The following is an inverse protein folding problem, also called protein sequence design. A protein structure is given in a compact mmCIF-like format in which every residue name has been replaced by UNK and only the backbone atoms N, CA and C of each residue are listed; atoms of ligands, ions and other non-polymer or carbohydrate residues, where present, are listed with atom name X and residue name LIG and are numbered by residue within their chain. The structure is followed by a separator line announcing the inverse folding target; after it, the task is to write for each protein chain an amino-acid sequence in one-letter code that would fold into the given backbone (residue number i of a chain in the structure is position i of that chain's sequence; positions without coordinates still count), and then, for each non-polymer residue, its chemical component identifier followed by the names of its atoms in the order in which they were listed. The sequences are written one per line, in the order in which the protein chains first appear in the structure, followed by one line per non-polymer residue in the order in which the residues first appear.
data_IF_363928423308
#
_entry.id   IF_363928423308
#
_cell.length_a   1.000
_cell.length_b   1.000
_cell.length_c   1.000
_cell.angle_alpha   90.00
_cell.angle_beta   90.00
_cell.angle_gamma   90.00
#
_symmetry.space_group_name_H-M   'P 1'
#
loop_
_entity.id
_entity.type
_entity.pdbx_description
1 polymer ?
#
# COMPACT_ATOMS: atom_id res chain seq x y z
N UNK A 1 -8.50 -13.64 14.83
CA UNK A 1 -7.41 -13.69 14.34
C UNK A 1 -7.42 -12.38 12.73
N UNK A 2 -6.09 -11.95 12.18
CA UNK A 2 -5.94 -10.80 11.51
C UNK A 2 -6.25 -11.23 10.18
N UNK A 3 -7.05 -10.37 9.00
CA UNK A 3 -7.36 -10.56 7.97
C UNK A 3 -6.14 -10.60 7.40
N UNK A 4 -5.80 -11.43 6.64
CA UNK A 4 -5.03 -12.13 5.60
C UNK A 4 -3.46 -11.89 6.01
N UNK A 5 -3.19 -12.27 7.28
CA UNK A 5 -2.41 -12.35 8.11
C UNK A 5 -1.31 -12.77 7.29
N UNK A 6 -1.17 -13.76 6.74
CA UNK A 6 0.03 -14.55 5.87
C UNK A 6 0.49 -13.75 4.78
N UNK A 7 -0.67 -13.09 4.21
CA UNK A 7 -0.14 -12.50 3.01
C UNK A 7 -0.01 -11.03 3.48
N UNK A 8 0.05 -10.15 4.46
CA UNK A 8 0.59 -9.19 4.82
C UNK A 8 1.87 -9.34 5.19
N UNK A 9 2.07 -10.61 6.13
CA UNK A 9 3.37 -10.82 6.66
C UNK A 9 4.37 -11.06 5.26
N UNK A 10 3.71 -11.71 4.27
CA UNK A 10 4.71 -11.84 2.87
C UNK A 10 5.03 -10.57 2.34
N UNK A 11 3.92 -9.49 2.44
CA UNK A 11 3.70 -8.02 1.71
C UNK A 11 5.12 -7.38 2.42
N UNK A 12 4.60 -7.08 4.16
CA UNK A 12 5.99 -6.42 4.67
C UNK A 12 7.18 -7.34 4.95
N UNK A 13 7.27 -8.49 4.59
CA UNK A 13 8.69 -8.71 4.27
C UNK A 13 9.80 -8.48 3.35
N UNK A 14 8.61 -7.99 2.35
CA UNK A 14 9.45 -7.43 0.75
C UNK A 14 9.79 -5.48 0.99
N UNK A 15 8.67 -5.35 2.04
CA UNK A 15 8.88 -4.61 2.12
C UNK A 15 10.14 -3.63 3.17
N UNK A 16 10.55 -4.87 3.93
CA UNK A 16 11.46 -4.75 5.25
C UNK A 16 13.03 -4.46 4.33
N UNK A 17 12.94 -5.60 3.37
CA UNK A 17 14.11 -5.76 2.63
C UNK A 17 14.38 -4.58 2.01
N UNK A 18 13.62 -4.07 1.16
CA UNK A 18 13.71 -2.49 0.35
C UNK A 18 13.90 -1.89 1.22
N UNK A 19 13.29 -1.64 2.51
CA UNK A 19 13.73 -0.50 3.14
C UNK A 19 15.32 -0.74 4.17
N UNK A 20 15.65 -1.79 4.35
CA UNK A 20 16.91 -2.26 4.35
C UNK A 20 18.05 -2.16 4.07
N UNK A 21 17.61 -2.00 2.38
CA UNK A 21 18.65 -2.10 1.38
C UNK A 21 18.60 -0.14 0.98
N UNK A 22 17.93 0.39 1.06
CA UNK A 22 17.70 1.99 0.58
C UNK A 22 17.35 2.86 1.22
N UNK A 23 17.41 2.76 2.66
CA UNK A 23 17.18 3.50 3.85
C UNK A 23 16.17 4.65 3.37
N UNK A 24 15.66 5.27 4.07
CA UNK A 24 14.69 6.38 3.98
C UNK A 24 15.36 7.86 2.74
N UNK A 25 14.94 8.51 2.13
CA UNK A 25 15.67 9.89 1.79
C UNK A 25 15.12 10.07 0.22
N UNK A 26 14.61 8.74 -0.44
CA UNK A 26 14.61 8.91 -1.86
C UNK A 26 12.90 9.33 -2.21
N UNK A 27 12.73 8.91 -3.20
CA UNK A 27 11.52 9.40 -3.75
C UNK A 27 10.75 8.70 -3.67
N UNK A 28 9.55 8.43 -3.62
CA UNK A 28 8.41 7.85 -3.72
C UNK A 28 8.41 6.52 -4.69
N UNK A 29 8.47 6.76 -5.66
CA UNK A 29 8.35 6.60 -6.80
C UNK A 29 9.51 5.15 -6.77
N UNK A 30 11.19 5.62 -6.47
CA UNK A 30 12.48 4.60 -6.00
C UNK A 30 12.10 3.61 -5.54
N UNK A 31 11.08 3.66 -4.12
CA UNK A 31 10.39 2.91 -3.40
C UNK A 31 9.46 1.77 -4.26
N UNK A 32 8.89 2.36 -5.08
CA UNK A 32 7.88 1.70 -5.72
C UNK A 32 8.16 0.81 -6.70
N UNK A 33 9.31 1.20 -7.77
CA UNK A 33 10.62 0.40 -8.71
C UNK A 33 10.93 -0.68 -7.52
N UNK A 34 11.50 -0.42 -6.35
CA UNK A 34 12.29 -1.70 -5.79
C UNK A 34 11.25 -2.74 -5.13
N UNK A 35 10.19 -1.88 -4.84
CA UNK A 35 9.12 -2.95 -3.96
C UNK A 35 8.57 -3.93 -5.43
N UNK A 36 8.30 -3.24 -6.59
CA UNK A 36 8.39 -3.97 -7.57
C UNK A 36 8.89 -5.30 -7.85
N UNK A 37 10.11 -4.52 -8.17
CA UNK A 37 11.37 -5.99 -8.41
C UNK A 37 11.05 -7.18 -6.97
N UNK A 38 11.19 -6.81 -5.54
CA UNK A 38 10.70 -7.83 -4.84
C UNK A 38 9.87 -8.60 -4.80
N UNK A 39 8.86 -7.78 -4.87
CA UNK A 39 7.26 -8.99 -5.31
C UNK A 39 7.62 -9.94 -6.44
N UNK A 40 8.52 -9.76 -7.10
CA UNK A 40 8.30 -10.13 -8.31
C UNK A 40 9.45 -11.51 -7.79
N UNK A 41 10.85 -11.07 -7.10
CA UNK A 41 11.80 -12.15 -6.57
C UNK A 41 10.80 -13.26 -5.48
N UNK A 42 9.90 -12.41 -5.01
CA UNK A 42 9.03 -13.36 -3.85
C UNK A 42 8.21 -14.05 -4.23
N UNK A 43 7.78 -13.89 -5.51
CA UNK A 43 6.24 -14.66 -5.81
C UNK A 43 4.95 -14.35 -5.60
N UNK A 44 5.12 -12.53 -5.00
CA UNK A 44 4.06 -12.11 -4.58
C UNK A 44 2.59 -11.26 -5.67
N UNK A 45 1.90 -12.04 -5.87
CA UNK A 45 1.50 -11.42 -7.16
C UNK A 45 0.48 -10.24 -6.84
N UNK A 46 0.42 -9.18 -7.93
CA UNK A 46 0.42 -8.09 -7.68
C UNK A 46 -0.04 -7.09 -8.99
N UNK A 47 -0.94 -6.07 -8.62
CA UNK A 47 -1.15 -4.79 -9.71
C UNK A 47 -0.17 -4.10 -9.61
N UNK A 48 0.64 -3.23 -10.23
CA UNK A 48 1.08 -1.78 -10.14
C UNK A 48 0.28 -0.66 -10.24
N UNK A 49 0.12 0.27 -10.15
CA UNK A 49 -1.13 1.55 -10.00
C UNK A 49 -2.54 0.83 -10.85
N UNK A 50 -3.13 0.08 -9.95
CA UNK A 50 -3.95 -0.26 -10.35
C UNK A 50 -5.32 0.72 -9.87
N UNK A 51 -5.92 1.31 -11.63
CA UNK A 51 -7.11 1.64 -11.34
C UNK A 51 -8.20 1.27 -10.79
N UNK A 52 -9.11 1.75 -10.06
CA UNK A 52 -10.00 0.98 -8.61
C UNK A 52 -11.09 2.06 -9.14
N UNK A 53 -12.37 1.42 -9.48
CA UNK A 53 -13.74 2.65 -9.65
C UNK A 53 -13.92 2.95 -7.96
N UNK A 54 -14.88 3.86 -8.44
CA UNK A 54 -15.32 4.15 -7.15
C UNK A 54 -17.12 5.27 -7.38
N UNK A 55 -17.72 4.46 -6.72
CA UNK A 55 -19.07 4.77 -6.67
C UNK A 55 -19.35 5.11 -6.02
N UNK A 56 -20.28 6.18 -5.99
CA UNK A 56 -21.29 7.62 -5.24
C UNK A 56 -23.12 7.34 -5.49
N UNK A 57 -23.37 6.64 -4.15
CA UNK A 57 -24.91 6.96 -4.50
C UNK A 57 -25.49 5.71 -5.09
N UNK A 58 -24.80 4.96 -5.71
CA UNK A 58 -25.11 3.76 -6.58
C UNK A 58 -24.53 4.14 -8.37
N UNK A 59 -23.51 5.42 -8.09
CA UNK A 59 -23.24 5.35 -9.47
C UNK A 59 -21.74 5.72 -9.62
N UNK A 60 -20.99 4.90 -10.39
CA UNK A 60 -19.96 5.08 -10.57
C UNK A 60 -19.27 6.58 -11.10
N UNK A 61 -18.63 6.38 -10.71
CA UNK A 61 -17.97 7.97 -10.92
C UNK A 61 -17.33 7.95 -11.76
N UNK A 62 -17.02 9.01 -12.89
CA UNK A 62 -15.21 9.11 -13.69
C UNK A 62 -14.19 9.16 -13.14
N UNK A 63 -14.27 9.91 -11.97
CA UNK A 63 -12.91 9.99 -11.29
C UNK A 63 -12.68 8.60 -10.84
N UNK A 64 -11.19 7.77 -10.59
CA UNK A 64 -11.30 6.51 -10.05
C UNK A 64 -9.56 7.16 -8.93
N UNK A 65 -9.77 6.10 -8.35
CA UNK A 65 -8.42 5.84 -7.65
C UNK A 65 -7.35 4.74 -7.98
N UNK A 66 -6.03 5.73 -8.05
CA UNK A 66 -5.08 4.58 -8.66
C UNK A 66 -4.42 3.61 -7.20
N UNK A 67 -4.26 2.96 -6.93
CA UNK A 67 -3.67 2.19 -5.85
C UNK A 67 -2.20 2.00 -6.46
N UNK A 68 -1.28 2.14 -5.46
CA UNK A 68 0.30 2.05 -5.52
C UNK A 68 0.16 0.49 -5.84
N UNK A 69 -0.09 -0.37 -5.19
CA UNK A 69 -0.40 -1.71 -5.82
C UNK A 69 -1.71 -2.17 -5.15
N UNK A 70 -1.91 -3.12 -6.27
CA UNK A 70 -2.66 -4.22 -5.32
C UNK A 70 -2.36 -5.79 -5.09
N UNK A 71 -2.24 -6.09 -4.27
CA UNK A 71 -1.20 -7.38 -3.53
C UNK A 71 -2.26 -8.83 -3.94
N UNK A 72 -2.45 -10.26 -4.31
CA UNK A 72 -3.53 -11.00 -4.64
C UNK A 72 -4.37 -10.77 -4.52
N UNK A 73 -4.94 -9.68 -5.10
CA UNK A 73 -6.16 -8.98 -5.95
C UNK A 73 -6.68 -8.73 -4.74
N UNK A 74 -6.26 -8.28 -3.66
CA UNK A 74 -7.15 -8.15 -2.15
C UNK A 74 -6.91 -7.04 -1.24
N UNK A 75 -5.60 -6.55 -1.41
CA UNK A 75 -5.01 -6.39 -0.51
C UNK A 75 -4.31 -4.64 -1.10
N UNK A 76 -4.99 -3.31 -0.89
CA UNK A 76 -4.37 -2.38 -1.25
C UNK A 76 -3.13 -1.71 -0.59
N UNK A 77 -2.06 -1.52 -0.97
CA UNK A 77 -0.74 -0.67 -0.98
C UNK A 77 -0.46 0.61 -1.25
N UNK A 78 -0.40 1.05 -0.59
CA UNK A 78 0.11 2.43 -0.35
C UNK A 78 1.18 2.79 0.12
N UNK A 79 2.11 3.65 -0.70
CA UNK A 79 3.47 3.76 -0.52
C UNK A 79 3.54 5.27 -0.27
N UNK A 80 4.33 5.62 0.78
CA UNK A 80 4.55 7.19 1.19
C UNK A 80 6.54 6.92 1.91
N UNK A 81 6.69 8.42 1.56
CA UNK A 81 8.25 8.90 1.80
C UNK A 81 8.03 10.23 2.53
N UNK A 82 7.59 10.05 3.81
CA UNK A 82 7.20 11.47 4.34
C UNK A 82 8.46 10.97 5.66
N UNK A 83 8.60 11.81 6.60
CA UNK A 83 8.99 11.72 7.60
C UNK A 83 8.58 11.14 8.90
N UNK A 84 7.07 10.96 9.05
CA UNK A 84 6.25 10.20 9.89
C UNK A 84 4.99 10.28 8.99
N UNK A 85 4.57 9.16 9.58
CA UNK A 85 2.48 8.50 9.06
C UNK A 85 1.72 10.13 9.81
N UNK A 86 0.94 11.03 9.08
CA UNK A 86 -0.17 11.58 9.86
C UNK A 86 -1.28 11.04 9.81
N UNK A 87 -2.46 11.09 10.73
CA UNK A 87 -3.88 10.44 10.47
C UNK A 87 -4.37 10.62 8.91
N UNK A 88 -3.89 12.01 8.13
CA UNK A 88 -4.51 12.10 6.83
C UNK A 88 -4.20 11.31 6.17
N UNK A 89 -3.18 10.32 6.30
CA UNK A 89 -2.79 9.40 5.11
C UNK A 89 -3.70 8.42 5.65
N UNK A 90 -3.91 8.02 6.77
CA UNK A 90 -5.14 7.01 7.26
C UNK A 90 -6.10 6.97 6.95
N UNK A 91 -6.54 8.07 7.09
CA UNK A 91 -7.73 8.48 6.61
C UNK A 91 -7.99 8.31 5.24
N UNK A 92 -7.25 8.77 4.20
CA UNK A 92 -7.06 8.38 2.86
C UNK A 92 -7.29 7.23 2.40
N UNK A 93 -6.55 6.27 2.86
CA UNK A 93 -6.51 4.51 2.39
C UNK A 93 -8.01 4.52 3.11
N UNK A 94 -8.28 4.47 4.24
CA UNK A 94 -9.81 4.14 4.95
C UNK A 94 -10.74 4.67 4.12
N UNK A 95 -10.69 5.94 3.65
CA UNK A 95 -11.89 6.59 2.79
C UNK A 95 -11.51 5.24 1.32
N UNK A 96 -10.95 5.22 0.95
CA UNK A 96 -10.44 4.53 -0.54
C UNK A 96 -10.78 3.00 -0.37
N UNK A 97 -10.77 2.39 0.77
CA UNK A 97 -11.02 1.00 1.14
C UNK A 97 -12.45 1.19 1.34
N UNK A 98 -13.50 2.13 1.67
CA UNK A 98 -15.07 2.56 1.94
C UNK A 98 -15.49 2.87 0.43
N UNK A 99 -14.67 3.84 -0.52
CA UNK A 99 -15.25 4.12 -1.94
C UNK A 99 -15.49 2.31 -2.94
N UNK A 100 -13.88 1.56 -3.01
CA UNK A 100 -13.53 0.76 -3.50
C UNK A 100 -14.31 -0.59 -3.03
N UNK A 101 -14.84 -0.88 -1.93
CA UNK A 101 -15.23 -2.31 -1.29
C UNK A 101 -14.04 -2.88 -0.26
N UNK A 102 -12.78 -2.87 -0.96
CA UNK A 102 -11.77 -3.55 -0.66
C UNK A 102 -11.66 -3.46 1.28
N UNK A 103 -11.45 -4.70 1.64
CA UNK A 103 -11.30 -4.67 3.32
C UNK A 103 -10.46 -4.47 4.05
N UNK A 104 -8.82 -4.47 3.52
CA UNK A 104 -7.78 -4.70 4.04
C UNK A 104 -6.75 -3.36 2.57
N UNK A 105 -6.20 -2.45 3.82
CA UNK A 105 -5.27 -1.81 3.16
C UNK A 105 -3.55 -1.59 3.93
N UNK A 106 -2.80 -1.79 3.59
CA UNK A 106 -1.01 -1.27 4.27
C UNK A 106 -0.70 -0.56 3.75
N UNK A 107 -0.64 0.88 4.69
CA UNK A 107 0.13 1.96 4.56
C UNK A 107 1.69 1.75 4.75
N UNK A 108 2.58 1.82 4.25
CA UNK A 108 3.88 1.58 4.07
C UNK A 108 4.66 2.49 3.95
N UNK A 109 5.65 3.53 4.87
CA UNK A 109 6.16 4.75 5.25
C UNK A 109 8.20 4.46 4.98
N UNK A 110 8.15 4.47 3.61
CA UNK A 110 9.79 3.99 3.52
C UNK A 110 10.66 6.05 4.30
N UNK A 111 9.96 6.74 4.56
CA UNK A 111 10.78 8.16 4.56
C UNK A 111 11.27 8.31 5.86
N UNK A 112 11.01 7.41 7.06
CA UNK A 112 10.63 7.70 8.81
C UNK A 112 12.58 6.64 8.66
N UNK A 113 13.62 7.76 9.64
CA UNK A 113 14.59 7.94 9.27
C UNK A 113 14.92 6.20 10.04
N UNK A 114 14.16 6.46 11.04
CA UNK A 114 14.08 4.91 12.36
C UNK A 114 14.08 3.89 11.76
N UNK A 115 13.04 3.43 11.29
CA UNK A 115 11.88 2.29 10.82
C UNK A 115 11.09 2.61 9.69
N UNK A 116 11.13 1.53 9.25
CA UNK A 116 9.95 1.22 7.60
C UNK A 116 8.38 1.05 9.19
N UNK A 117 7.77 2.44 8.56
CA UNK A 117 6.59 2.31 9.25
C UNK A 117 5.36 1.76 8.74
N UNK A 118 4.74 1.09 9.23
CA UNK A 118 4.03 0.21 8.73
C UNK A 118 2.21 -0.33 8.89
N UNK A 119 1.11 0.55 8.31
CA UNK A 119 0.00 0.50 9.48
C UNK A 119 -0.85 -0.53 8.39
N UNK A 120 -1.94 -1.22 9.22
CA UNK A 120 -3.08 -1.93 8.72
C UNK A 120 -4.27 -1.03 8.78
N UNK A 121 -4.68 -0.84 7.45
CA UNK A 121 -6.19 0.01 7.50
C UNK A 121 -7.29 -1.19 7.31
N UNK A 122 -8.32 -1.44 8.00
CA UNK A 122 -9.05 -2.27 7.74
C UNK A 122 -10.65 -1.66 7.80
N UNK A 123 -11.29 -1.69 6.81
CA UNK A 123 -12.66 -1.55 6.60
C UNK A 123 -13.52 -1.62 7.51
#
# INVERSE_FOLDING_TARGET
MLLYSDLTYAINGAAFHVYNKLGHGFLEAVYQEALEIEFQRRNIPYEREKELKITYDGVELKQTYKADFVCYGKIIVELKAVSALEDAHRSQVYNYLHATGYKLGLLLNFGSSDELEKERIVL
#
